data_IF_017860836514
#
_entry.id   IF_017860836514
#
_cell.length_a   1.000
_cell.length_b   1.000
_cell.length_c   1.000
_cell.angle_alpha   90.00
_cell.angle_beta   90.00
_cell.angle_gamma   90.00
#
_symmetry.space_group_name_H-M   'P 1'
#
loop_
_entity.id
_entity.type
_entity.pdbx_description
1 polymer ?
#
# COMPACT_ATOMS: atom_id res chain seq x y z
N UNK A 1 15.99 24.37 -56.74
CA UNK A 1 17.02 24.94 -55.27
C UNK A 1 16.17 25.19 -53.94
N UNK A 2 15.05 25.42 -54.47
CA UNK A 2 13.87 26.04 -52.90
C UNK A 2 13.05 24.61 -52.32
N UNK A 3 13.60 23.48 -52.71
CA UNK A 3 12.91 21.61 -52.08
C UNK A 3 13.50 21.39 -51.09
N UNK A 4 15.03 21.49 -51.08
CA UNK A 4 16.43 20.93 -50.06
C UNK A 4 16.08 21.61 -48.67
N UNK A 5 15.33 22.93 -48.88
CA UNK A 5 15.63 23.86 -47.70
C UNK A 5 14.33 23.37 -46.76
N UNK A 6 13.34 23.24 -47.25
CA UNK A 6 12.57 22.66 -46.57
C UNK A 6 12.59 21.29 -45.75
N UNK A 7 12.97 20.26 -46.73
CA UNK A 7 13.61 19.15 -45.76
C UNK A 7 14.75 19.39 -44.96
N UNK A 8 15.28 20.31 -45.19
CA UNK A 8 16.37 20.78 -43.72
C UNK A 8 15.95 21.32 -42.27
N UNK A 9 14.73 22.04 -42.76
CA UNK A 9 14.02 22.79 -41.62
C UNK A 9 12.91 21.84 -41.33
N UNK A 10 12.50 21.02 -41.50
CA UNK A 10 11.61 19.44 -41.36
C UNK A 10 12.64 18.37 -40.01
N UNK A 11 13.81 18.82 -40.41
CA UNK A 11 14.77 17.85 -40.06
C UNK A 11 14.96 18.44 -38.45
N UNK A 12 15.31 19.83 -38.43
CA UNK A 12 15.62 21.10 -37.03
C UNK A 12 14.42 21.05 -36.34
N UNK A 13 12.98 21.00 -37.16
CA UNK A 13 11.43 20.41 -35.85
C UNK A 13 11.69 19.12 -35.17
N UNK A 14 11.90 18.66 -35.94
CA UNK A 14 12.31 17.08 -35.09
C UNK A 14 13.33 16.53 -34.03
N UNK A 15 14.54 17.55 -33.62
CA UNK A 15 15.39 18.09 -32.53
C UNK A 15 14.75 18.45 -31.89
N UNK A 16 13.76 18.68 -31.70
CA UNK A 16 12.90 19.02 -29.67
C UNK A 16 13.06 17.98 -28.94
N UNK A 17 13.97 16.89 -28.99
CA UNK A 17 14.04 15.67 -28.08
C UNK A 17 14.13 16.41 -26.32
N UNK A 18 13.10 16.60 -25.91
CA UNK A 18 13.22 16.88 -24.97
C UNK A 18 13.91 16.60 -23.75
N UNK A 19 14.88 17.02 -23.28
CA UNK A 19 16.12 16.59 -22.54
C UNK A 19 15.45 16.96 -21.13
N UNK A 20 14.72 15.35 -20.69
CA UNK A 20 14.11 15.76 -19.14
C UNK A 20 15.57 16.02 -17.99
N UNK A 21 15.69 16.95 -17.40
CA UNK A 21 16.33 17.35 -16.34
C UNK A 21 16.81 15.92 -15.45
N UNK A 22 18.01 16.04 -15.03
CA UNK A 22 18.00 14.77 -14.32
C UNK A 22 18.15 15.24 -13.05
N UNK A 23 17.68 14.87 -12.19
CA UNK A 23 17.27 15.29 -10.64
C UNK A 23 18.16 13.98 -9.87
N UNK A 24 18.26 13.37 -9.53
CA UNK A 24 18.72 12.62 -8.75
C UNK A 24 20.15 11.77 -10.18
N UNK A 25 20.86 11.60 -9.90
CA UNK A 25 22.03 10.40 -9.60
C UNK A 25 23.25 10.15 -9.20
N UNK A 26 22.73 9.00 -8.86
CA UNK A 26 24.19 8.25 -7.34
C UNK A 26 24.02 6.64 -8.13
N UNK A 27 25.23 5.79 -7.86
CA UNK A 27 25.22 4.53 -7.59
C UNK A 27 24.75 3.65 -9.19
N UNK A 28 25.14 4.41 -10.35
CA UNK A 28 24.39 4.24 -11.70
C UNK A 28 22.77 3.85 -11.52
N UNK A 29 21.97 4.56 -10.75
CA UNK A 29 20.41 5.10 -10.43
C UNK A 29 20.28 6.62 -11.04
N UNK A 30 19.91 7.03 -12.16
CA UNK A 30 18.90 8.05 -12.69
C UNK A 30 17.79 8.35 -12.58
N UNK A 31 17.41 9.36 -11.57
CA UNK A 31 16.26 9.86 -11.74
C UNK A 31 15.92 11.22 -13.11
N UNK A 32 14.94 10.65 -13.74
CA UNK A 32 14.88 12.45 -14.70
C UNK A 32 13.21 13.15 -13.80
N UNK A 33 13.05 14.33 -14.29
CA UNK A 33 11.82 14.89 -14.06
C UNK A 33 10.50 14.39 -14.40
N UNK A 34 11.07 13.81 -16.04
CA UNK A 34 9.91 12.90 -16.47
C UNK A 34 9.52 11.58 -15.61
N UNK A 35 10.56 10.59 -15.04
CA UNK A 35 10.51 9.55 -14.83
C UNK A 35 9.31 10.23 -13.12
N UNK A 36 9.94 11.01 -12.37
CA UNK A 36 9.45 12.04 -11.28
C UNK A 36 7.73 12.07 -11.35
N UNK A 37 7.49 12.24 -12.01
CA UNK A 37 6.27 13.11 -12.90
C UNK A 37 5.19 11.80 -13.26
N UNK A 38 6.02 10.71 -13.68
CA UNK A 38 5.05 9.30 -13.95
C UNK A 38 5.30 8.67 -12.88
N UNK A 39 6.31 8.56 -11.96
CA UNK A 39 6.30 7.75 -10.44
C UNK A 39 5.42 8.45 -9.47
N UNK A 40 4.66 9.89 -9.48
CA UNK A 40 3.86 10.41 -9.14
C UNK A 40 2.40 9.71 -9.25
N UNK A 41 2.52 9.75 -10.78
CA UNK A 41 1.15 9.36 -11.15
C UNK A 41 0.77 7.93 -11.06
N UNK A 42 1.54 7.32 -10.90
CA UNK A 42 1.84 5.59 -10.34
C UNK A 42 1.26 5.64 -9.09
N UNK A 43 1.85 6.11 -8.45
CA UNK A 43 1.28 6.15 -7.24
C UNK A 43 0.26 6.46 -6.89
N UNK A 44 -0.29 7.80 -7.22
CA UNK A 44 -1.35 8.43 -7.12
C UNK A 44 -3.07 7.34 -7.42
N UNK A 45 -2.43 6.83 -8.80
CA UNK A 45 -3.58 5.71 -9.22
C UNK A 45 -3.75 4.33 -9.10
N UNK A 46 -2.35 3.66 -8.31
CA UNK A 46 -2.66 2.55 -7.03
C UNK A 46 -2.69 2.87 -5.57
N UNK A 47 -2.07 4.01 -5.16
CA UNK A 47 -2.48 4.19 -4.01
C UNK A 47 -3.81 5.13 -3.52
N UNK A 48 -4.59 6.12 -4.17
CA UNK A 48 -5.22 7.19 -4.07
C UNK A 48 -4.65 8.40 -3.68
N UNK A 49 -3.49 8.69 -3.28
CA UNK A 49 -2.84 9.34 -2.42
C UNK A 49 -1.12 10.07 -3.31
N UNK A 50 -1.74 11.14 -2.83
CA UNK A 50 -0.77 12.16 -3.71
C UNK A 50 0.45 12.48 -2.66
N UNK A 51 2.13 12.03 -3.70
CA UNK A 51 3.21 12.23 -3.30
C UNK A 51 4.05 13.52 -3.34
N UNK A 52 4.81 13.79 -2.26
CA UNK A 52 5.74 15.21 -2.68
C UNK A 52 6.92 14.80 -3.65
N UNK A 53 7.64 16.20 -4.02
CA UNK A 53 8.62 15.74 -5.08
C UNK A 53 9.70 14.33 -3.99
N UNK A 54 9.84 15.12 -3.06
CA UNK A 54 11.28 14.89 -2.31
C UNK A 54 11.07 13.14 -1.64
N UNK A 55 9.58 12.84 -1.57
CA UNK A 55 9.39 11.61 -1.06
C UNK A 55 8.91 10.84 -2.18
N UNK A 56 8.69 11.44 -3.21
CA UNK A 56 8.46 10.30 -4.36
C UNK A 56 10.27 10.00 -4.85
N UNK A 57 11.32 10.78 -4.61
CA UNK A 57 12.61 10.70 -5.15
C UNK A 57 13.04 9.97 -3.78
N UNK A 58 13.18 9.58 -2.77
CA UNK A 58 13.03 8.85 -1.65
C UNK A 58 12.66 6.96 -2.20
N UNK A 59 11.16 6.80 -2.47
CA UNK A 59 10.44 6.18 -2.68
C UNK A 59 11.17 5.37 -3.71
N UNK A 60 11.43 6.02 -4.81
CA UNK A 60 12.31 5.67 -6.21
C UNK A 60 13.62 4.94 -6.23
N UNK A 61 14.26 5.53 -4.76
CA UNK A 61 15.54 4.88 -4.61
C UNK A 61 15.65 3.78 -3.85
N UNK A 62 14.18 3.69 -2.90
CA UNK A 62 14.23 2.53 -2.05
C UNK A 62 13.85 1.16 -2.81
N UNK A 63 12.65 1.52 -4.05
CA UNK A 63 12.42 0.54 -4.46
C UNK A 63 13.22 -0.20 -5.26
N UNK A 64 14.43 1.24 -6.53
CA UNK A 64 15.60 0.77 -6.62
C UNK A 64 16.62 -0.74 -6.18
N UNK A 65 16.90 0.33 -4.88
CA UNK A 65 17.34 -0.68 -3.63
C UNK A 65 16.72 -1.96 -3.90
N UNK A 66 15.71 -1.73 -3.33
CA UNK A 66 15.34 -3.11 -2.77
C UNK A 66 14.80 -4.61 -4.02
N UNK A 67 14.72 -4.15 -5.04
CA UNK A 67 14.64 -4.67 -6.21
C UNK A 67 16.11 -5.02 -6.51
N UNK A 68 16.83 -4.39 -6.62
CA UNK A 68 18.80 -4.26 -7.23
C UNK A 68 19.59 -5.90 -5.87
N UNK A 69 18.80 -5.48 -4.45
CA UNK A 69 19.22 -6.44 -3.78
C UNK A 69 18.55 -7.96 -4.44
N UNK A 70 17.02 -8.07 -4.44
CA UNK A 70 16.64 -8.96 -4.54
C UNK A 70 16.74 -9.74 -5.73
N UNK A 71 17.01 -9.13 -6.94
CA UNK A 71 17.20 -9.46 -8.31
C UNK A 71 19.19 -10.34 -7.95
N UNK A 72 19.37 -10.10 -7.28
CA UNK A 72 21.09 -10.62 -6.94
C UNK A 72 20.87 -11.58 -5.78
N UNK A 73 20.70 -11.56 -4.93
CA UNK A 73 20.24 -12.69 -3.71
C UNK A 73 19.13 -13.69 -3.66
N UNK A 74 17.94 -13.42 -4.49
CA UNK A 74 17.00 -13.91 -4.76
C UNK A 74 16.04 -13.80 -5.95
N UNK A 75 16.80 -14.29 -7.28
CA UNK A 75 15.58 -13.82 -8.28
C UNK A 75 14.67 -15.00 -8.66
N UNK A 76 14.02 -16.00 -7.73
CA UNK A 76 13.45 -17.22 -8.06
C UNK A 76 12.25 -16.31 -7.62
N UNK A 77 12.36 -15.66 -6.36
CA UNK A 77 11.37 -14.90 -5.72
C UNK A 77 10.97 -13.57 -6.54
N UNK A 78 11.35 -12.79 -7.32
CA UNK A 78 10.97 -12.16 -7.90
C UNK A 78 10.56 -12.61 -8.69
N UNK A 79 10.92 -13.76 -9.29
CA UNK A 79 10.20 -14.37 -10.49
C UNK A 79 8.42 -14.64 -10.40
N UNK A 80 8.62 -15.29 -8.83
CA UNK A 80 7.06 -15.74 -8.63
C UNK A 80 6.50 -14.55 -8.60
N UNK A 81 7.07 -12.86 -7.57
CA UNK A 81 6.12 -11.94 -7.84
C UNK A 81 5.42 -11.47 -8.80
N UNK A 82 6.79 -11.57 -10.03
CA UNK A 82 5.93 -11.01 -11.57
C UNK A 82 5.03 -11.99 -12.09
N UNK A 83 4.98 -13.18 -11.78
CA UNK A 83 3.62 -14.29 -11.93
C UNK A 83 2.98 -13.76 -11.47
N UNK A 84 2.14 -13.66 -10.09
CA UNK A 84 1.39 -12.80 -9.27
C UNK A 84 0.95 -12.12 -9.89
N UNK A 85 1.85 -10.76 -10.39
CA UNK A 85 1.81 -9.58 -10.97
C UNK A 85 1.16 -9.32 -11.91
N UNK A 86 1.61 -10.20 -13.02
CA UNK A 86 0.56 -10.67 -14.17
C UNK A 86 -0.71 -11.14 -14.64
N UNK A 87 -1.39 -11.77 -13.77
CA UNK A 87 -2.44 -12.02 -13.50
C UNK A 87 -3.03 -11.07 -12.37
N UNK A 88 -2.88 -10.14 -12.17
CA UNK A 88 -3.25 -9.24 -11.25
C UNK A 88 -3.70 -7.68 -12.23
N UNK A 89 -2.53 -7.31 -13.22
CA UNK A 89 -2.48 -5.84 -13.65
C UNK A 89 -2.67 -6.17 -15.14
N UNK A 90 -3.01 -5.38 -16.09
CA UNK A 90 -2.65 -5.31 -17.65
C UNK A 90 -1.52 -5.32 -17.70
N UNK A 91 -1.49 -6.20 -19.65
CA UNK A 91 0.00 -6.70 -20.23
C UNK A 91 0.06 -5.30 -20.30
N UNK A 92 0.11 -4.16 -20.26
CA UNK A 92 0.45 -2.83 -20.70
C UNK A 92 1.09 -2.37 -19.49
N UNK A 93 0.51 -2.36 -18.48
CA UNK A 93 1.41 -1.80 -17.07
C UNK A 93 2.31 -2.93 -16.71
N UNK A 94 1.93 -3.92 -17.60
CA UNK A 94 3.49 -4.93 -16.78
C UNK A 94 4.48 -5.08 -17.92
N UNK A 95 4.37 -4.29 -18.95
CA UNK A 95 4.97 -3.76 -20.01
C UNK A 95 5.97 -2.67 -19.60
N UNK A 96 5.33 -1.60 -18.89
CA UNK A 96 5.69 -0.53 -18.00
C UNK A 96 6.71 -0.84 -16.81
N UNK A 97 8.39 -0.48 -17.18
CA UNK A 97 9.48 -0.94 -16.29
C UNK A 97 8.91 -0.76 -14.85
N UNK A 98 8.85 0.75 -14.78
CA UNK A 98 8.40 2.06 -13.66
C UNK A 98 7.47 1.43 -12.40
N UNK A 99 6.02 0.90 -13.72
CA UNK A 99 5.04 0.27 -12.71
C UNK A 99 4.97 -1.03 -12.35
N UNK A 100 5.39 -1.70 -12.90
CA UNK A 100 6.02 -2.92 -12.73
C UNK A 100 6.76 -3.22 -11.24
N UNK A 101 7.79 -2.35 -11.43
CA UNK A 101 8.86 -2.09 -10.25
C UNK A 101 8.07 -1.82 -9.23
N UNK A 102 6.54 -0.80 -9.15
CA UNK A 102 6.10 -0.29 -8.19
C UNK A 102 5.33 -1.46 -7.68
N UNK A 103 4.47 -1.86 -8.25
CA UNK A 103 3.75 -3.29 -7.93
C UNK A 103 4.85 -4.51 -7.44
N UNK A 104 6.02 -5.08 -8.01
CA UNK A 104 6.95 -5.73 -6.84
C UNK A 104 7.54 -5.30 -5.70
N UNK A 105 7.46 -3.61 -5.66
CA UNK A 105 7.73 -2.94 -4.19
C UNK A 105 6.92 -3.62 -3.49
N UNK A 106 5.32 -3.07 -3.48
CA UNK A 106 4.29 -3.12 -3.04
C UNK A 106 4.24 -4.58 -2.85
N UNK A 107 4.22 -6.00 -3.21
CA UNK A 107 4.62 -7.12 -3.19
C UNK A 107 5.20 -7.92 -2.27
N UNK A 108 6.58 -7.36 -2.15
CA UNK A 108 7.37 -7.49 -1.28
C UNK A 108 6.82 -7.12 0.16
N UNK A 109 6.09 -5.37 0.30
CA UNK A 109 6.04 -4.88 1.83
C UNK A 109 4.72 -5.40 1.81
N UNK A 110 4.07 -5.67 1.27
CA UNK A 110 2.88 -6.99 1.68
C UNK A 110 3.05 -8.15 2.52
N UNK A 111 4.51 -8.76 2.04
CA UNK A 111 4.86 -10.12 2.82
C UNK A 111 4.82 -9.55 4.34
N UNK A 112 5.94 -8.45 4.71
CA UNK A 112 6.21 -8.26 6.06
C UNK A 112 4.94 -8.24 6.82
N UNK A 113 3.99 -7.02 5.67
CA UNK A 113 2.68 -7.12 6.28
C UNK A 113 1.71 -8.27 7.04
N UNK A 114 1.89 -9.08 6.00
CA UNK A 114 0.99 -10.33 6.16
C UNK A 114 1.82 -11.33 7.21
N UNK A 115 3.33 -11.13 7.26
CA UNK A 115 4.12 -12.13 8.19
C UNK A 115 3.62 -11.28 9.77
N UNK A 116 3.67 -9.98 9.91
CA UNK A 116 3.30 -9.44 11.32
C UNK A 116 2.23 -10.19 11.34
N UNK A 117 0.81 -10.18 10.95
CA UNK A 117 -0.61 -9.29 10.98
C UNK A 117 -0.55 -11.26 11.58
N UNK A 118 0.06 -12.47 10.78
CA UNK A 118 -0.19 -13.56 11.44
C UNK A 118 0.16 -14.26 12.31
N UNK A 119 1.83 -13.84 12.73
CA UNK A 119 2.49 -14.33 13.63
C UNK A 119 2.80 -13.04 15.04
N UNK A 120 2.48 -11.63 14.73
CA UNK A 120 2.93 -10.75 15.71
C UNK A 120 1.93 -9.98 16.60
N UNK A 121 0.63 -10.08 15.15
CA UNK A 121 -0.44 -8.87 15.27
C UNK A 121 -1.35 -9.29 16.71
N UNK A 122 -1.38 -8.82 17.37
CA UNK A 122 -1.65 -8.70 19.42
C UNK A 122 -2.81 -7.80 19.03
N UNK A 123 -4.00 -8.44 20.39
CA UNK A 123 -5.24 -7.32 20.85
C UNK A 123 -4.88 -6.71 21.49
N UNK A 124 -3.36 -6.11 21.99
CA UNK A 124 -3.09 -4.75 22.52
C UNK A 124 -3.05 -3.60 21.04
N UNK A 125 -2.05 -4.59 20.05
CA UNK A 125 -2.02 -3.70 18.73
C UNK A 125 -3.53 -2.98 18.04
N UNK A 126 -4.61 -3.68 17.92
CA UNK A 126 -5.66 -4.20 18.07
C UNK A 126 -5.98 -2.03 18.78
N UNK A 127 -6.08 -2.43 20.19
CA UNK A 127 -6.73 -1.52 21.11
C UNK A 127 -5.79 0.16 21.11
N UNK A 128 -4.89 -0.27 20.37
CA UNK A 128 -4.01 1.00 19.88
C UNK A 128 -4.65 1.62 18.88
N UNK A 129 -4.95 0.83 17.60
CA UNK A 129 -5.78 1.34 16.37
C UNK A 129 -7.01 1.79 17.00
N UNK A 130 -8.12 1.03 17.60
CA UNK A 130 -9.09 1.84 17.79
C UNK A 130 -9.07 3.10 18.62
N UNK A 131 -8.15 3.21 19.89
CA UNK A 131 -8.03 4.94 20.68
C UNK A 131 -7.62 5.37 19.68
N UNK A 132 -6.99 5.60 18.28
CA UNK A 132 -7.22 6.46 17.80
C UNK A 132 -8.25 7.36 17.06
N UNK A 133 -9.29 6.59 17.04
CA UNK A 133 -10.73 6.94 16.30
C UNK A 133 -11.07 8.16 17.39
N UNK A 134 -11.57 8.59 16.97
CA UNK A 134 -12.32 10.37 18.08
C UNK A 134 -13.36 9.58 18.28
N UNK A 135 -14.49 8.48 17.56
CA UNK A 135 -15.46 7.88 18.18
C UNK A 135 -15.24 6.62 17.20
N UNK A 136 -16.06 5.75 17.49
CA UNK A 136 -16.14 4.31 17.08
C UNK A 136 -18.22 4.42 17.06
N UNK A 137 -18.62 4.74 16.89
CA UNK A 137 -20.32 4.93 16.27
C UNK A 137 -20.21 3.39 15.62
N UNK A 138 -21.12 2.82 16.61
CA UNK A 138 -21.53 1.54 15.42
C UNK A 138 -22.94 0.84 15.86
N UNK A 139 -23.54 0.69 14.72
CA UNK A 139 -25.35 0.13 14.75
C UNK A 139 -25.43 -1.69 15.43
N UNK A 140 -26.28 -1.47 16.41
CA UNK A 140 -26.32 -2.67 17.19
C UNK A 140 -28.05 -3.13 17.02
N UNK A 141 -27.82 -4.28 17.07
CA UNK A 141 -28.89 -5.03 16.45
C UNK A 141 -29.15 -6.54 17.80
N UNK A 142 -30.30 -7.13 18.04
CA UNK A 142 -31.19 -8.24 18.41
C UNK A 142 -31.04 -9.09 17.64
N UNK A 143 -31.49 -9.01 16.50
CA UNK A 143 -32.54 -9.32 15.62
C UNK A 143 -31.20 -9.92 14.22
N UNK A 144 -30.07 -10.10 14.24
CA UNK A 144 -29.09 -9.75 13.75
C UNK A 144 -28.65 -8.75 12.09
N UNK A 145 -29.09 -8.29 12.56
CA UNK A 145 -28.84 -6.91 12.08
C UNK A 145 -30.09 -6.08 10.79
N UNK A 146 -31.13 -7.31 11.34
CA UNK A 146 -32.13 -6.77 10.28
C UNK A 146 -33.09 -4.95 10.72
N UNK A 147 -33.19 -4.95 12.02
CA UNK A 147 -33.68 -3.60 12.66
C UNK A 147 -32.39 -3.24 13.28
N UNK A 148 -31.76 -2.24 13.22
CA UNK A 148 -30.52 -1.39 14.38
C UNK A 148 -31.70 -0.87 15.53
N UNK A 149 -31.36 -1.41 16.95
CA UNK A 149 -31.75 -0.95 17.78
C UNK A 149 -31.33 0.63 18.26
N UNK A 150 -29.81 0.55 18.34
CA UNK A 150 -29.65 1.69 18.45
C UNK A 150 -27.62 1.82 17.89
N UNK A 151 -27.03 3.17 17.69
CA UNK A 151 -25.94 3.31 17.72
C UNK A 151 -25.44 3.31 19.10
N UNK A 152 -24.01 3.01 19.16
CA UNK A 152 -22.51 3.04 20.24
C UNK A 152 -21.53 3.30 19.89
N UNK A 153 -21.19 4.11 20.19
CA UNK A 153 -19.07 4.40 20.65
C UNK A 153 -18.63 2.92 20.90
N UNK A 154 -18.24 2.77 20.53
CA UNK A 154 -17.55 0.82 20.69
C UNK A 154 -16.15 0.93 20.92
N UNK A 155 -15.59 2.30 20.78
CA UNK A 155 -14.08 2.18 20.81
C UNK A 155 -12.96 1.47 21.80
N UNK A 156 -13.82 2.12 22.81
CA UNK A 156 -13.20 1.24 24.43
C UNK A 156 -14.08 0.10 25.02
N UNK A 157 -15.02 -0.12 24.38
CA UNK A 157 -15.61 -1.29 24.75
C UNK A 157 -14.45 -2.42 24.74
N UNK A 158 -14.21 -3.44 25.91
CA UNK A 158 -12.68 -4.11 26.03
C UNK A 158 -13.88 -5.47 25.53
N UNK A 159 -14.98 -5.67 25.70
CA UNK A 159 -16.04 -6.99 24.68
C UNK A 159 -15.81 -6.62 24.05
N UNK A 160 -16.28 -6.18 22.96
CA UNK A 160 -16.05 -5.28 21.33
C UNK A 160 -14.47 -5.84 20.87
N UNK A 161 -13.80 -5.10 21.38
CA UNK A 161 -12.37 -5.20 21.10
C UNK A 161 -12.04 -6.91 20.94
N UNK A 162 -11.94 -7.53 22.37
CA UNK A 162 -12.16 -8.60 22.04
C UNK A 162 -12.31 -9.31 21.22
N UNK A 163 -14.07 -9.15 21.13
CA UNK A 163 -14.89 -10.56 20.26
C UNK A 163 -14.26 -9.85 19.15
N UNK A 164 -14.18 -8.48 18.06
CA UNK A 164 -13.47 -8.09 17.17
C UNK A 164 -12.14 -9.03 16.86
N UNK A 165 -11.13 -8.86 17.67
CA UNK A 165 -10.21 -9.79 17.34
C UNK A 165 -10.40 -11.07 17.12
N UNK A 166 -10.98 -12.21 17.97
CA UNK A 166 -10.94 -12.85 17.70
C UNK A 166 -11.80 -13.26 16.64
N UNK A 167 -12.84 -12.85 16.09
CA UNK A 167 -13.64 -13.00 14.68
C UNK A 167 -12.49 -13.02 13.40
N UNK A 168 -11.96 -11.42 13.90
CA UNK A 168 -10.82 -11.43 12.15
C UNK A 168 -10.01 -12.86 12.37
N UNK A 169 -9.18 -13.00 13.45
CA UNK A 169 -8.23 -13.92 13.59
C UNK A 169 -9.02 -15.43 12.91
N UNK A 170 -10.32 -15.80 13.12
CA UNK A 170 -11.23 -17.01 13.02
C UNK A 170 -11.93 -16.41 11.54
N UNK A 171 -11.40 -15.55 10.73
CA UNK A 171 -12.29 -15.07 9.54
C UNK A 171 -13.88 -15.32 9.56
N UNK A 172 -14.12 -14.82 10.51
CA UNK A 172 -15.77 -14.88 11.20
C UNK A 172 -16.14 -12.89 10.88
N UNK A 173 -17.47 -13.16 10.08
CA UNK A 173 -17.73 -11.43 10.36
C UNK A 173 -18.94 -11.40 11.11
N UNK A 174 -18.96 -12.24 12.28
CA UNK A 174 -20.05 -12.28 13.63
C UNK A 174 -19.75 -11.18 14.90
N UNK A 175 -19.52 -9.99 14.60
CA UNK A 175 -19.36 -9.02 15.88
C UNK A 175 -20.30 -9.26 16.75
N UNK A 176 -20.34 -9.08 18.18
CA UNK A 176 -21.03 -8.70 19.36
C UNK A 176 -20.22 -7.95 20.56
N UNK A 177 -21.07 -7.06 20.94
CA UNK A 177 -20.96 -6.25 21.97
C UNK A 177 -21.75 -7.04 23.35
N UNK A 178 -21.55 -6.51 24.72
CA UNK A 178 -22.42 -6.50 25.92
C UNK A 178 -22.75 -5.35 26.34
N UNK A 179 -23.94 -4.57 26.40
CA UNK A 179 -24.42 -3.36 26.88
C UNK A 179 -25.50 -3.80 28.13
N UNK A 180 -24.89 -3.28 28.96
CA UNK A 180 -26.44 -3.29 29.82
C UNK A 180 -26.58 -4.68 30.49
N UNK A 181 -25.69 -5.77 30.51
CA UNK A 181 -25.79 -7.11 30.50
C UNK A 181 -26.74 -7.50 29.31
N UNK A 182 -26.44 -7.02 28.38
CA UNK A 182 -27.95 -7.56 26.92
C UNK A 182 -26.24 -7.72 25.75
N UNK A 183 -26.13 -9.04 25.44
CA UNK A 183 -25.37 -8.99 24.01
C UNK A 183 -26.03 -8.53 22.93
N UNK A 184 -25.71 -7.90 21.87
CA UNK A 184 -26.60 -7.47 20.57
C UNK A 184 -25.15 -7.62 19.68
N UNK A 185 -25.82 -7.82 18.44
CA UNK A 185 -24.95 -7.51 17.75
C UNK A 185 -24.66 -6.66 16.73
N UNK A 186 -22.75 -6.70 16.60
CA UNK A 186 -22.70 -4.78 16.19
C UNK A 186 -22.63 -4.88 14.72
N UNK A 187 -23.18 -4.49 13.93
CA UNK A 187 -23.45 -4.39 12.21
C UNK A 187 -22.33 -3.49 11.79
N UNK A 188 -21.50 -3.93 11.51
CA UNK A 188 -20.44 -3.56 10.59
C UNK A 188 -20.40 -4.37 8.91
N UNK A 189 -20.94 -3.01 8.39
CA UNK A 189 -20.93 -3.44 6.64
C UNK A 189 -19.64 -2.98 6.43
N UNK A 190 -19.39 -3.32 4.72
CA UNK A 190 -18.21 -3.50 3.98
C UNK A 190 -17.01 -2.67 4.40
N UNK A 191 -18.44 -1.18 3.74
CA UNK A 191 -17.47 0.08 4.22
C UNK A 191 -16.70 0.09 5.34
N UNK A 192 -17.48 0.06 6.35
CA UNK A 192 -16.72 0.22 7.73
C UNK A 192 -15.80 -0.70 8.45
N UNK A 193 -15.90 -1.50 7.85
CA UNK A 193 -14.63 -3.08 7.69
C UNK A 193 -13.73 -2.47 7.21
N UNK A 194 -13.60 -2.10 6.11
CA UNK A 194 -12.46 -1.45 4.85
C UNK A 194 -11.59 -0.45 4.99
N UNK A 195 -12.73 -0.08 6.09
CA UNK A 195 -11.60 1.24 7.25
C UNK A 195 -11.25 0.97 8.39
N UNK A 196 -11.96 -0.26 9.13
CA UNK A 196 -10.99 -0.63 9.92
C UNK A 196 -9.58 -1.30 9.57
N UNK A 197 -10.21 -2.40 8.83
CA UNK A 197 -8.59 -2.74 7.81
C UNK A 197 -7.78 -2.29 6.99
N UNK A 198 -8.01 -1.30 6.82
CA UNK A 198 -6.63 0.16 6.13
C UNK A 198 -6.23 0.24 6.85
N UNK A 199 -6.90 0.54 8.60
CA UNK A 199 -5.84 0.99 9.79
C UNK A 199 -5.18 0.68 10.28
N UNK A 200 -5.28 -0.89 10.12
CA UNK A 200 -4.84 -2.33 11.20
C UNK A 200 -3.37 -2.24 9.69
N UNK A 201 -3.86 -2.75 8.70
CA UNK A 201 -3.05 -2.44 7.36
C UNK A 201 -1.89 -1.59 7.77
N UNK A 202 -2.16 -0.12 7.74
CA UNK A 202 -1.44 0.77 8.08
C UNK A 202 -0.80 0.75 9.42
N UNK A 203 -1.36 0.50 10.41
CA UNK A 203 -0.61 0.21 11.57
C UNK A 203 0.57 -0.40 11.53
N UNK A 204 0.37 -1.73 11.04
CA UNK A 204 1.28 -2.99 10.89
C UNK A 204 2.17 -2.15 9.69
N UNK A 205 2.00 -1.73 8.92
CA UNK A 205 2.75 -1.36 7.82
C UNK A 205 4.02 -0.50 8.88
N UNK A 206 3.50 0.54 9.46
CA UNK A 206 4.73 1.06 10.29
C UNK A 206 5.43 0.40 11.38
N UNK A 207 4.64 -0.65 11.93
CA UNK A 207 5.73 -1.66 12.34
C UNK A 207 6.46 -1.84 12.07
N UNK A 208 6.35 -2.49 10.75
CA UNK A 208 7.29 -3.42 9.97
C UNK A 208 8.31 -2.38 9.38
N UNK A 209 8.35 -1.06 9.01
CA UNK A 209 9.20 0.05 8.05
C UNK A 209 10.69 -0.48 8.60
N UNK A 210 10.93 -0.65 10.14
CA UNK A 210 11.85 -0.48 10.27
C UNK A 210 12.90 -1.83 9.79
N UNK A 211 11.87 -2.96 9.95
CA UNK A 211 12.59 -4.63 9.63
C UNK A 211 12.71 -4.51 8.11
N UNK A 212 11.77 -3.99 7.13
CA UNK A 212 12.04 -3.97 5.84
C UNK A 212 12.92 -3.11 5.71
N UNK A 213 13.17 -1.57 6.16
CA UNK A 213 14.48 -0.88 5.79
C UNK A 213 15.82 -1.87 6.11
N UNK A 214 16.03 -2.51 7.35
CA UNK A 214 16.82 -2.95 7.50
C UNK A 214 17.07 -4.35 6.14
N UNK A 215 16.05 -5.41 6.03
CA UNK A 215 16.28 -6.08 4.81
C UNK A 215 16.85 -5.38 3.68
N UNK A 216 16.36 -4.26 3.42
CA UNK A 216 17.06 -3.47 1.84
C UNK A 216 18.70 -3.07 2.19
N UNK A 217 19.08 -2.57 3.24
CA UNK A 217 20.12 -1.62 3.72
C UNK A 217 21.02 -2.42 4.16
N UNK A 218 20.75 -3.33 5.08
CA UNK A 218 22.33 -4.23 6.08
C UNK A 218 23.15 -5.19 4.98
N UNK A 219 22.92 -4.99 3.62
CA UNK A 219 23.73 -5.57 2.96
C UNK A 219 24.84 -4.93 2.08
N UNK A 220 24.08 -3.70 2.03
CA UNK A 220 25.17 -2.37 1.19
C UNK A 220 26.69 -2.28 1.40
N UNK A 221 26.55 -2.82 2.53
CA UNK A 221 27.95 -2.27 3.65
C UNK A 221 28.63 -3.61 3.87
#
# INVERSE_FOLDING_TARGET
MKLNIILFVLIIFKFNSSFSNIIYDKDNFLITDFDLKKFQNIHYEVLNQKISKQNAIKKMILINNSLNFLFKSNPDFIRLIDEEIKNQISKQDFENSLKKDFFRYLKIRNQFIAEYYAYEFNLRDLKIIFNKYKEMKLPLSQNSCLTIDKITDLRNNTYFINNFFENIKKQSNKFMVEIDNKVYNVCINQQIFNQIDSSIISYIEKKTESRFLEFVYRKLN
#
